data_IF_703289634225
#
_entry.id   IF_703289634225
#
_cell.length_a   1.000
_cell.length_b   1.000
_cell.length_c   1.000
_cell.angle_alpha   90.00
_cell.angle_beta   90.00
_cell.angle_gamma   90.00
#
_symmetry.space_group_name_H-M   'P 1'
#
loop_
_entity.id
_entity.type
_entity.pdbx_description
1 polymer ?
#
# COMPACT_ATOMS: atom_id res chain seq x y z
N UNK A 1 -7.16 2.68 10.22
CA UNK A 1 -7.13 2.73 8.32
C UNK A 1 -5.46 2.11 8.79
N UNK A 2 -5.04 1.51 8.31
CA UNK A 2 -3.61 1.10 8.42
C UNK A 2 -3.30 -0.77 7.59
N UNK A 3 -2.31 -1.03 7.21
CA UNK A 3 -1.38 -1.88 6.82
C UNK A 3 -1.64 -2.55 8.00
N UNK A 4 -2.12 -4.59 8.61
CA UNK A 4 -1.83 -4.97 9.27
C UNK A 4 -1.61 -6.49 8.69
N UNK A 5 -0.70 -6.96 8.72
CA UNK A 5 0.69 -6.49 9.25
C UNK A 5 1.01 -5.35 8.55
N UNK A 6 2.28 -4.63 8.84
CA UNK A 6 2.63 -3.74 8.11
C UNK A 6 4.18 -4.12 7.55
N UNK A 7 4.10 -5.13 8.10
CA UNK A 7 5.73 -5.40 7.49
C UNK A 7 5.54 -7.17 7.46
N UNK A 8 6.08 -7.63 6.41
CA UNK A 8 6.04 -8.81 6.20
C UNK A 8 7.27 -9.40 5.47
N UNK A 9 7.58 -10.78 5.60
CA UNK A 9 8.52 -11.19 4.73
C UNK A 9 8.23 -12.16 4.25
N UNK A 10 8.35 -12.94 2.62
CA UNK A 10 7.59 -13.24 1.77
C UNK A 10 9.18 -13.46 0.51
N UNK A 11 9.23 -14.58 0.42
CA UNK A 11 10.41 -15.18 -0.62
C UNK A 11 10.14 -15.18 -2.20
N UNK A 12 10.33 -15.40 -3.15
CA UNK A 12 10.37 -15.37 -4.61
C UNK A 12 9.29 -16.27 -4.90
N UNK A 13 8.45 -16.42 -5.78
CA UNK A 13 7.44 -17.04 -6.04
C UNK A 13 5.76 -16.86 -5.27
N UNK A 14 6.43 -16.58 -3.67
CA UNK A 14 5.21 -16.27 -2.83
C UNK A 14 4.26 -14.76 -2.96
N UNK A 15 2.95 -15.29 -3.32
CA UNK A 15 1.67 -14.42 -2.93
C UNK A 15 1.20 -13.95 -2.21
N UNK A 16 1.10 -12.77 -2.03
CA UNK A 16 1.08 -11.78 -0.89
C UNK A 16 -0.34 -11.29 -1.66
N UNK A 17 -1.62 -11.40 -0.68
CA UNK A 17 -3.18 -11.04 -1.12
C UNK A 17 -3.49 -9.62 0.19
N UNK A 18 -3.78 -8.97 -0.31
CA UNK A 18 -4.70 -7.56 0.10
C UNK A 18 -5.73 -8.23 0.05
N UNK A 19 -6.09 -7.50 1.56
CA UNK A 19 -7.54 -7.41 2.09
C UNK A 19 -8.16 -6.11 2.37
N UNK A 20 -8.87 -5.58 1.11
CA UNK A 20 -9.17 -4.21 1.72
C UNK A 20 -10.42 -4.38 2.93
N UNK A 21 -10.47 -3.71 3.82
CA UNK A 21 -10.85 -3.90 5.07
C UNK A 21 -10.76 -2.50 5.77
N UNK A 22 -12.04 -2.46 5.80
CA UNK A 22 -12.05 -0.59 7.26
C UNK A 22 -13.12 0.25 6.37
N UNK A 23 -14.27 0.12 6.87
CA UNK A 23 -15.51 1.04 6.08
C UNK A 23 -16.02 2.30 7.20
N UNK A 24 -16.71 3.24 6.42
CA UNK A 24 -16.06 3.38 4.84
C UNK A 24 -14.80 3.73 4.24
N UNK A 25 -14.75 3.88 3.66
CA UNK A 25 -13.21 4.00 3.02
C UNK A 25 -12.72 3.65 1.65
N UNK A 26 -11.90 4.03 0.77
CA UNK A 26 -11.12 3.91 -0.26
C UNK A 26 -10.15 3.68 -0.15
N UNK A 27 -9.79 2.42 -0.60
CA UNK A 27 -7.75 2.34 -0.27
C UNK A 27 -7.50 1.86 -1.39
N UNK A 28 -5.81 1.60 -0.93
CA UNK A 28 -5.26 1.30 -2.41
C UNK A 28 -3.86 0.63 -1.87
N UNK A 29 -2.80 0.03 -2.51
CA UNK A 29 -1.46 -0.37 -2.68
C UNK A 29 -0.71 0.03 -3.85
N UNK A 30 -0.11 1.04 -3.46
CA UNK A 30 1.00 1.53 -4.51
C UNK A 30 1.90 1.58 -4.01
N UNK A 31 2.84 0.95 -5.05
CA UNK A 31 4.31 0.95 -4.80
C UNK A 31 5.28 2.29 -4.91
N UNK A 32 5.44 2.23 -3.80
CA UNK A 32 6.64 3.46 -4.02
C UNK A 32 8.15 3.16 -3.41
N UNK A 33 9.19 4.21 -3.26
CA UNK A 33 10.05 4.08 -2.85
C UNK A 33 10.36 4.26 -1.49
N UNK A 34 11.43 4.12 -0.89
CA UNK A 34 11.83 4.31 0.41
C UNK A 34 12.37 5.67 0.66
N UNK A 35 12.72 6.49 -0.55
CA UNK A 35 13.35 7.96 -0.54
C UNK A 35 12.35 9.03 -0.63
N UNK A 36 10.75 8.40 -1.14
CA UNK A 36 9.44 9.04 -1.79
C UNK A 36 8.67 8.34 -1.03
N UNK A 37 8.24 8.38 -0.10
CA UNK A 37 7.07 6.75 0.61
C UNK A 37 5.95 6.95 0.25
N UNK A 38 5.25 8.45 -0.13
CA UNK A 38 4.26 8.34 -0.17
C UNK A 38 4.03 8.98 -2.13
N UNK A 39 4.69 8.86 -2.76
CA UNK A 39 5.12 9.34 -4.15
C UNK A 39 4.83 7.67 -4.90
N UNK A 40 4.37 7.23 -5.50
CA UNK A 40 3.70 6.34 -6.78
C UNK A 40 5.62 6.25 -7.65
N UNK A 41 6.06 4.89 -7.13
CA UNK A 41 7.03 4.47 -7.92
C UNK A 41 6.85 4.69 -9.25
N UNK A 42 8.29 4.90 -10.36
CA UNK A 42 7.84 4.75 -11.73
C UNK A 42 8.23 3.98 -12.21
N UNK A 43 7.10 3.09 -12.54
CA UNK A 43 7.42 2.09 -13.48
C UNK A 43 6.89 0.72 -12.26
N UNK A 44 5.86 1.24 -11.34
CA UNK A 44 5.65 0.24 -10.14
C UNK A 44 4.55 -0.18 -9.84
N UNK A 45 3.73 -0.88 -9.22
CA UNK A 45 2.28 -1.48 -8.86
C UNK A 45 1.20 -0.60 -8.15
N UNK A 46 0.32 -0.86 -9.01
CA UNK A 46 -0.73 0.18 -8.11
C UNK A 46 -1.74 -0.94 -8.37
N UNK A 47 -2.55 -0.99 -6.81
CA UNK A 47 -3.97 -1.79 -6.80
C UNK A 47 -5.14 -1.04 -8.07
N UNK A 48 -5.07 0.02 -8.15
CA UNK A 48 -6.12 1.32 -8.34
C UNK A 48 -6.85 1.56 -7.21
N UNK A 49 -8.21 2.09 -7.40
CA UNK A 49 -8.89 2.56 -5.99
C UNK A 49 -9.72 2.12 -5.70
N UNK A 50 -9.61 1.22 -4.53
CA UNK A 50 -11.11 0.28 -4.20
C UNK A 50 -11.86 0.75 -2.84
N UNK A 51 -13.06 1.17 -3.19
CA UNK A 51 -13.93 1.48 -2.10
C UNK A 51 -14.19 -0.13 -1.61
N UNK A 52 -14.63 0.59 -0.10
CA UNK A 52 -15.36 -0.45 0.68
C UNK A 52 -15.99 0.63 1.08
N UNK A 53 -17.80 0.14 1.26
CA UNK A 53 -18.59 1.04 1.74
C UNK A 53 -19.03 0.53 2.98
N UNK A 54 -18.78 -0.79 3.49
CA UNK A 54 -19.88 -2.31 3.95
C UNK A 54 -18.93 -2.68 4.62
N UNK A 55 -18.75 -3.56 6.38
CA UNK A 55 -18.28 -4.89 6.47
C UNK A 55 -18.46 -6.02 5.81
N UNK A 56 -18.33 -6.87 5.51
CA UNK A 56 -18.35 -7.86 4.18
C UNK A 56 -17.43 -9.23 4.99
N UNK A 57 -18.27 -9.88 5.19
CA UNK A 57 -17.45 -11.78 5.39
C UNK A 57 -16.84 -11.61 4.22
N UNK A 58 -16.82 -11.79 2.56
CA UNK A 58 -15.67 -11.45 1.56
C UNK A 58 -15.09 -9.91 0.94
N UNK A 59 -14.64 -9.67 1.62
CA UNK A 59 -13.87 -8.10 1.05
C UNK A 59 -13.13 -7.99 0.06
N UNK A 60 -13.14 -7.29 -0.99
CA UNK A 60 -12.17 -7.05 -2.30
C UNK A 60 -10.54 -7.43 -1.90
N UNK A 61 -10.33 -8.07 -2.66
CA UNK A 61 -8.87 -8.42 -2.51
C UNK A 61 -7.93 -8.43 -3.51
N UNK A 62 -6.86 -8.24 -3.72
CA UNK A 62 -5.81 -8.02 -4.82
C UNK A 62 -4.57 -8.75 -4.16
N UNK A 63 -4.04 -9.65 -5.53
CA UNK A 63 -2.49 -10.35 -5.03
C UNK A 63 -1.57 -10.34 -6.09
N UNK A 64 -0.42 -9.92 -4.88
CA UNK A 64 1.09 -9.64 -5.95
C UNK A 64 1.81 -11.10 -5.70
N UNK A 65 2.36 -11.38 -6.63
CA UNK A 65 3.27 -12.26 -6.81
C UNK A 65 4.97 -11.55 -6.35
N UNK A 66 5.60 -12.16 -5.05
CA UNK A 66 7.23 -11.58 -4.96
C UNK A 66 7.80 -12.26 -6.51
N UNK A 67 8.50 -11.02 -7.15
CA UNK A 67 9.58 -11.73 -8.06
C UNK A 67 10.94 -11.71 -7.69
N UNK A 68 11.29 -10.42 -6.65
CA UNK A 68 12.19 -10.42 -6.25
C UNK A 68 12.74 -9.86 -5.15
N UNK A 69 13.01 -11.36 -3.99
CA UNK A 69 12.74 -10.89 -2.47
C UNK A 69 14.48 -10.12 -1.92
N UNK A 70 14.94 -10.21 -3.02
CA UNK A 70 16.39 -9.76 -2.78
C UNK A 70 16.27 -7.79 -2.69
N UNK A 71 14.92 -7.05 -2.61
CA UNK A 71 15.02 -5.97 -2.66
C UNK A 71 13.87 -5.70 -1.83
N UNK A 72 13.88 -4.83 -0.80
CA UNK A 72 12.96 -4.33 -0.06
C UNK A 72 11.90 -3.89 -1.15
N UNK A 73 9.73 -3.99 -1.11
CA UNK A 73 9.29 -3.61 -1.61
C UNK A 73 8.09 -2.86 -0.67
N UNK A 74 8.28 -1.33 -1.20
CA UNK A 74 7.47 -0.13 -0.14
C UNK A 74 6.68 0.08 -0.52
N UNK A 75 5.20 0.37 0.12
CA UNK A 75 4.21 0.47 -0.66
C UNK A 75 3.70 1.85 0.22
N UNK A 76 2.51 2.46 -0.11
CA UNK A 76 1.28 3.08 0.86
C UNK A 76 -0.14 3.49 -0.05
N UNK A 77 -0.95 3.75 0.85
CA UNK A 77 -2.14 3.48 0.84
C UNK A 77 -2.29 5.28 0.13
N UNK A 78 -2.37 5.73 -0.72
CA UNK A 78 -2.91 6.66 -1.95
C UNK A 78 -4.39 7.90 -1.07
N UNK A 79 -4.97 7.20 -0.45
CA UNK A 79 -6.45 7.77 0.33
C UNK A 79 -6.47 9.10 0.69
N UNK A 80 -7.03 9.98 0.21
CA UNK A 80 -6.82 11.19 0.57
C UNK A 80 -8.63 11.23 1.31
N UNK A 81 -9.13 12.63 2.16
CA UNK A 81 -10.16 13.74 2.56
C UNK A 81 -10.24 12.94 4.02
N UNK A 82 -11.52 12.78 4.40
CA UNK A 82 -12.15 12.77 5.67
C UNK A 82 -11.65 11.16 6.34
N UNK A 83 -11.46 10.35 6.38
CA UNK A 83 -11.24 9.64 6.44
C UNK A 83 -9.31 9.26 6.98
N UNK A 84 -8.88 10.48 5.81
CA UNK A 84 -7.09 10.04 5.79
C UNK A 84 -7.46 11.26 7.57
N UNK A 85 -7.86 12.23 7.42
CA UNK A 85 -7.99 13.01 8.45
C UNK A 85 -8.23 12.72 10.05
N UNK A 86 -9.22 11.83 10.33
CA UNK A 86 -9.88 10.93 11.68
C UNK A 86 -8.72 10.12 12.05
N UNK A 87 -8.24 9.58 10.74
CA UNK A 87 -7.14 9.01 11.16
C UNK A 87 -5.67 9.08 11.19
N UNK A 88 -5.34 10.30 10.73
CA UNK A 88 -3.75 10.44 10.53
C UNK A 88 -3.58 12.31 11.54
N UNK A 89 -4.86 13.09 11.76
CA UNK A 89 -5.26 14.34 11.69
C UNK A 89 -4.53 15.18 10.11
N UNK A 90 -4.50 14.59 9.08
CA UNK A 90 -4.07 14.82 8.30
C UNK A 90 -4.44 14.23 6.54
N UNK A 91 -4.74 15.41 5.90
CA UNK A 91 -5.51 15.15 4.54
C UNK A 91 -5.04 13.79 3.83
N UNK A 92 -4.14 13.10 3.54
CA UNK A 92 -3.71 11.96 2.97
C UNK A 92 -3.74 10.62 4.24
N UNK A 93 -3.91 9.16 3.87
CA UNK A 93 -3.46 8.41 4.50
C UNK A 93 -1.63 7.70 4.45
N UNK A 94 -0.86 8.24 3.68
CA UNK A 94 0.59 8.59 3.82
C UNK A 94 1.16 9.32 4.60
N UNK A 95 0.19 10.60 4.77
CA UNK A 95 0.92 11.79 5.60
C UNK A 95 0.52 11.06 6.76
N UNK A 96 1.36 11.77 7.67
CA UNK A 96 1.60 11.21 9.18
C UNK A 96 2.03 9.58 9.48
N UNK A 97 2.65 9.18 8.20
CA UNK A 97 2.63 7.87 8.24
C UNK A 97 1.60 6.59 8.75
N UNK A 98 0.34 7.16 8.85
CA UNK A 98 -0.33 6.23 8.74
C UNK A 98 -0.73 4.90 8.27
N UNK A 99 -0.50 4.92 7.00
CA UNK A 99 -1.08 3.63 6.13
C UNK A 99 0.13 3.38 4.57
N UNK A 100 1.43 3.12 5.60
CA UNK A 100 2.45 2.53 5.02
C UNK A 100 2.94 1.09 5.57
N UNK A 101 3.60 0.40 4.19
CA UNK A 101 3.87 -0.88 4.50
C UNK A 101 4.93 -0.99 3.76
N UNK A 102 5.98 -2.06 3.93
CA UNK A 102 7.09 -3.26 3.49
C UNK A 102 6.73 -4.51 3.55
N UNK A 103 7.38 -5.03 2.27
CA UNK A 103 7.36 -6.75 2.22
C UNK A 103 9.52 -6.34 2.16
N UNK A 104 9.70 -7.86 2.54
CA UNK A 104 11.14 -8.06 2.44
C UNK A 104 12.16 -6.64 3.18
N UNK A 105 11.93 -6.11 4.24
CA UNK A 105 12.93 -5.48 5.16
C UNK A 105 14.04 -5.59 5.25
N UNK A 106 14.98 -4.85 4.67
CA UNK A 106 16.57 -5.54 4.83
C UNK A 106 16.70 -4.80 6.37
N UNK A 107 17.65 -5.73 6.89
CA UNK A 107 18.17 -5.34 8.28
C UNK A 107 19.21 -4.40 7.42
N UNK A 108 19.62 -2.98 8.33
CA UNK A 108 20.48 -2.13 7.77
C UNK A 108 19.30 -0.22 8.14
N UNK A 109 19.93 0.27 7.40
CA UNK A 109 19.61 1.49 7.58
C UNK A 109 18.16 2.00 7.30
N UNK A 110 17.79 1.03 6.89
CA UNK A 110 16.26 1.48 5.80
C UNK A 110 15.22 0.17 6.63
N UNK A 111 15.05 0.96 7.70
CA UNK A 111 13.79 0.39 8.83
C UNK A 111 12.21 0.87 8.21
N UNK A 112 11.38 0.32 8.27
CA UNK A 112 10.23 0.14 8.63
C UNK A 112 9.79 1.83 9.09
N UNK A 113 10.45 2.06 10.31
CA UNK A 113 10.48 3.00 11.35
C UNK A 113 10.60 4.27 10.79
N UNK A 114 12.19 4.01 9.73
CA UNK A 114 12.65 5.06 9.28
C UNK A 114 11.60 5.30 7.78
N UNK A 115 10.96 4.33 6.95
CA UNK A 115 10.27 4.94 6.43
C UNK A 115 8.71 5.49 6.67
N UNK A 116 8.55 5.29 7.77
CA UNK A 116 7.37 5.60 8.30
C UNK A 116 7.45 7.19 8.63
N UNK A 117 8.62 7.23 9.60
CA UNK A 117 9.10 9.12 9.65
C UNK A 117 9.52 9.64 8.30
N UNK A 118 10.20 8.82 7.32
CA UNK A 118 9.75 9.62 6.25
C UNK A 118 8.51 10.08 5.24
N UNK A 119 7.40 9.44 5.60
CA UNK A 119 5.93 9.32 5.30
C UNK A 119 5.75 10.40 5.91
N UNK A 120 5.84 10.84 7.05
CA UNK A 120 5.30 11.62 8.16
C UNK A 120 5.53 13.20 7.71
N UNK A 121 6.57 13.35 6.81
CA UNK A 121 7.60 14.71 6.33
C UNK A 121 6.88 15.05 4.85
N UNK A 122 6.39 13.97 4.18
CA UNK A 122 5.45 14.18 2.85
C UNK A 122 4.80 15.10 2.78
N UNK A 123 4.50 16.00 2.07
CA UNK A 123 3.23 17.13 2.26
C UNK A 123 2.38 17.36 0.89
N UNK A 124 2.86 16.41 -0.24
CA UNK A 124 2.17 16.32 -1.41
C UNK A 124 2.06 15.05 -2.02
N UNK A 125 1.16 14.05 -1.09
CA UNK A 125 0.98 12.56 -1.86
C UNK A 125 0.93 12.24 -3.72
N UNK A 126 1.35 11.97 -4.31
CA UNK A 126 1.22 11.13 -5.81
C UNK A 126 -0.22 10.45 -5.50
N UNK A 127 -0.93 10.36 -6.43
CA UNK A 127 -2.01 9.88 -6.70
C UNK A 127 -2.00 9.40 -8.10
N UNK A 128 -0.96 9.30 -8.44
CA UNK A 128 -0.85 8.84 -9.94
C UNK A 128 -1.23 6.75 -9.87
N UNK A 129 -1.61 6.26 -10.74
CA UNK A 129 -1.87 4.80 -10.70
C UNK A 129 -0.88 4.32 -11.41
N UNK A 130 -0.07 3.43 -11.13
CA UNK A 130 1.11 2.50 -11.69
C UNK A 130 0.24 1.14 -12.72
N UNK A 131 1.34 0.07 -13.36
CA UNK A 131 0.79 -0.96 -13.45
C UNK A 131 0.48 -2.49 -12.78
N UNK A 132 0.06 -3.13 -13.48
CA UNK A 132 -0.04 -4.65 -12.55
C UNK A 132 1.49 -5.03 -12.27
N UNK A 133 2.16 -4.46 -12.78
CA UNK A 133 3.79 -5.35 -12.82
C UNK A 133 5.00 -3.87 -12.37
N UNK A 134 5.45 -4.19 -11.10
CA UNK A 134 6.34 -3.33 -10.10
C UNK A 134 7.76 -3.90 -10.03
N UNK A 135 8.43 -3.30 -9.32
CA UNK A 135 9.19 -3.86 -9.30
C UNK A 135 9.43 -4.53 -7.95
N UNK A 136 10.19 -6.04 -7.93
CA UNK A 136 10.21 -7.06 -7.22
C UNK A 136 9.04 -7.22 -6.78
N UNK A 137 7.58 -7.11 -7.34
CA UNK A 137 6.52 -7.84 -7.38
C UNK A 137 5.15 -7.76 -8.63
N UNK A 138 4.47 -8.13 -9.18
CA UNK A 138 3.51 -8.63 -10.03
C UNK A 138 2.31 -8.88 -10.10
N UNK A 139 1.27 -8.53 -10.27
CA UNK A 139 0.15 -9.18 -10.39
C UNK A 139 0.05 -9.58 -11.41
N UNK A 140 -1.11 -10.64 -11.61
CA UNK A 140 -1.72 -11.25 -13.16
C UNK A 140 -3.10 -10.53 -13.59
N UNK A 141 -3.43 -10.02 -12.27
CA UNK A 141 -5.04 -9.18 -12.61
C UNK A 141 -5.12 -7.86 -11.57
N UNK A 142 -6.14 -7.27 -12.13
CA UNK A 142 -6.89 -6.15 -10.71
C UNK A 142 -7.57 -6.77 -10.07
N UNK A 143 -7.80 -5.87 -8.78
CA UNK A 143 -8.48 -6.30 -7.98
C UNK A 143 -9.89 -6.92 -7.94
N UNK A 144 -10.16 -7.57 -7.59
CA UNK A 144 -11.66 -8.75 -7.56
C UNK A 144 -12.39 -7.52 -6.30
N UNK A 145 -13.44 -6.71 -6.54
CA UNK A 145 -14.20 -6.35 -6.17
C UNK A 145 -16.22 -6.59 -6.31
N UNK A 146 -15.78 -7.83 -4.84
CA UNK A 146 -17.55 -8.62 -5.05
C UNK A 146 -18.60 -7.44 -5.08
N UNK A 147 -20.16 -7.57 -5.57
CA UNK A 147 -20.54 -6.93 -5.66
C UNK A 147 -21.43 -6.71 -4.29
N UNK A 148 -21.62 -5.53 -3.77
CA UNK A 148 -22.15 -5.09 -2.75
C UNK A 148 -20.96 -4.82 -1.35
N UNK A 149 -19.41 -4.54 -1.94
CA UNK A 149 -18.54 -4.15 -1.24
C UNK A 149 -18.47 -2.56 -0.62
#
# INVERSE_FOLDING_TARGET
>A
FSFSPSQITAANGTVVTFQFTGVPGNHSVTQSSFASPCQPLDGGFDSGWIFVNTTSDTPPEWSVTITDDSKPIWFYCKSKGPTARTVCNLLHLCDAGCMVGVINVKNGTNTFDAFQAAAKSDKAPGQAQGGLVGVGASASAEPFVPSGA
#
